data_IF_250898726755
#
_entry.id   IF_250898726755
#
_cell.length_a   1.000
_cell.length_b   1.000
_cell.length_c   1.000
_cell.angle_alpha   90.00
_cell.angle_beta   90.00
_cell.angle_gamma   90.00
#
_symmetry.space_group_name_H-M   'P 1'
#
loop_
_entity.id
_entity.type
_entity.pdbx_description
1 polymer ?
#
# COMPACT_ATOMS: atom_id res chain seq x y z
N UNK A 1 0.82 0.96 29.87
CA UNK A 1 1.30 0.05 29.07
C UNK A 1 0.47 0.85 27.56
N UNK A 2 1.33 1.09 26.79
CA UNK A 2 0.58 1.63 25.63
C UNK A 2 -0.08 -0.35 25.52
N UNK A 3 -1.78 0.22 24.79
CA UNK A 3 -2.36 -0.95 23.95
C UNK A 3 -1.76 -1.29 22.91
N UNK A 4 -1.37 -2.94 22.03
CA UNK A 4 -0.82 -2.59 20.91
C UNK A 4 0.81 -2.03 20.41
N UNK A 5 1.19 -1.98 21.20
CA UNK A 5 2.87 -1.29 21.23
C UNK A 5 3.61 -2.25 20.08
N UNK A 6 3.50 -3.35 20.80
CA UNK A 6 4.51 -4.32 19.92
C UNK A 6 3.92 -5.03 18.60
N UNK A 7 2.95 -4.91 18.19
CA UNK A 7 2.07 -5.01 16.81
C UNK A 7 2.11 -3.81 16.19
N UNK A 8 2.06 -2.57 16.67
CA UNK A 8 2.83 -1.70 16.01
C UNK A 8 4.32 -1.48 14.75
N UNK A 9 5.01 -1.64 16.40
CA UNK A 9 6.41 -1.85 16.08
C UNK A 9 6.41 -3.18 15.00
N UNK A 10 6.13 -3.95 15.05
CA UNK A 10 6.22 -5.04 14.29
C UNK A 10 5.82 -4.37 12.52
N UNK A 11 4.72 -3.68 12.45
CA UNK A 11 3.92 -3.67 11.37
C UNK A 11 5.28 -2.76 10.91
N UNK A 12 5.94 -1.69 11.36
CA UNK A 12 7.10 -0.66 11.04
C UNK A 12 8.22 -1.44 10.72
N UNK A 13 8.82 -2.28 11.35
CA UNK A 13 9.99 -3.43 11.22
C UNK A 13 9.59 -4.03 9.37
N UNK A 14 8.47 -4.45 9.45
CA UNK A 14 8.22 -5.53 8.16
C UNK A 14 8.13 -4.55 6.95
N UNK A 15 7.63 -3.00 7.49
CA UNK A 15 7.37 -1.93 5.93
C UNK A 15 9.17 -2.05 5.46
N UNK A 16 9.98 -1.20 6.69
CA UNK A 16 11.64 -1.00 6.76
C UNK A 16 12.01 -1.83 5.56
N UNK A 17 11.82 -3.39 5.77
CA UNK A 17 12.35 -4.60 5.06
C UNK A 17 11.92 -4.53 4.02
N UNK A 18 10.48 -4.01 3.35
CA UNK A 18 10.07 -4.16 2.34
C UNK A 18 10.69 -2.40 1.36
N UNK A 19 11.13 -1.95 2.28
CA UNK A 19 11.33 -0.81 1.72
C UNK A 19 12.91 -0.92 1.05
N UNK A 20 13.63 -1.78 1.97
CA UNK A 20 15.15 -1.87 1.89
C UNK A 20 15.20 -2.94 0.45
N UNK A 21 14.28 -3.57 0.60
CA UNK A 21 14.22 -4.49 -0.42
C UNK A 21 13.78 -4.24 -1.40
N UNK A 22 12.98 -3.46 -2.21
CA UNK A 22 12.65 -2.36 -2.93
C UNK A 22 13.67 -1.49 -3.90
N UNK A 23 14.98 -1.26 -2.53
CA UNK A 23 15.97 -0.01 -2.76
C UNK A 23 17.17 -0.98 -3.31
N UNK A 24 16.73 -2.56 -3.24
CA UNK A 24 17.82 -3.51 -3.91
C UNK A 24 18.11 -4.13 -3.32
N UNK A 25 17.96 -3.99 -1.79
CA UNK A 25 18.54 -5.03 -0.62
C UNK A 25 19.55 -4.07 0.48
N UNK A 26 20.06 -4.55 1.29
CA UNK A 26 20.65 -3.95 2.19
C UNK A 26 22.43 -3.45 1.91
N UNK A 27 23.10 -3.81 1.02
CA UNK A 27 23.85 -3.04 0.39
C UNK A 27 23.59 -1.47 -0.31
N UNK A 28 22.71 -2.07 -1.99
CA UNK A 28 22.01 -0.48 -2.33
C UNK A 28 21.05 0.64 -1.63
N UNK A 29 20.52 0.31 -0.27
CA UNK A 29 20.23 0.80 1.04
C UNK A 29 21.46 1.77 1.15
N UNK A 30 22.17 0.78 1.58
CA UNK A 30 23.70 1.73 2.64
C UNK A 30 24.23 2.57 1.63
N UNK A 31 24.45 2.39 0.31
CA UNK A 31 24.78 3.81 -0.35
C UNK A 31 23.73 4.81 -0.79
N UNK A 32 22.87 4.28 -0.66
CA UNK A 32 21.44 5.65 -0.85
C UNK A 32 21.64 6.20 0.08
N UNK A 33 21.21 5.86 1.21
CA UNK A 33 20.79 6.40 2.81
C UNK A 33 22.48 7.07 3.25
N UNK A 34 23.54 6.66 2.82
CA UNK A 34 24.68 6.65 3.11
C UNK A 34 25.16 6.26 4.72
N UNK A 35 24.73 5.01 5.09
CA UNK A 35 24.98 4.50 6.30
C UNK A 35 25.43 3.19 6.02
N UNK A 36 26.38 2.87 7.06
CA UNK A 36 27.18 1.59 7.08
C UNK A 36 26.14 0.18 6.93
N UNK A 37 26.81 -1.11 6.24
CA UNK A 37 25.86 -1.73 5.88
C UNK A 37 25.55 -2.62 7.29
N UNK A 38 26.25 -2.47 8.06
CA UNK A 38 25.67 -3.21 9.70
C UNK A 38 24.20 -2.74 10.13
N UNK A 39 24.26 -1.04 9.79
CA UNK A 39 23.30 -0.25 10.38
C UNK A 39 22.17 -0.75 9.66
N UNK A 40 22.16 -0.38 7.98
CA UNK A 40 21.13 -1.41 7.44
C UNK A 40 20.67 -2.22 7.58
N UNK A 41 21.57 -3.47 8.22
CA UNK A 41 21.41 -4.84 8.59
C UNK A 41 20.62 -5.37 9.66
N UNK A 42 20.82 -4.03 10.48
CA UNK A 42 19.65 -4.04 11.84
C UNK A 42 18.47 -3.11 11.63
N UNK A 43 18.41 -2.45 10.74
CA UNK A 43 17.13 -2.21 10.43
C UNK A 43 15.95 -2.95 9.28
N UNK A 44 17.00 -3.69 8.32
CA UNK A 44 16.45 -5.07 8.03
C UNK A 44 16.14 -6.00 9.08
N UNK A 45 16.61 -6.11 9.94
CA UNK A 45 16.35 -7.61 11.01
C UNK A 45 15.06 -7.18 11.57
N UNK A 46 14.12 -7.88 11.77
CA UNK A 46 12.78 -7.94 11.86
C UNK A 46 13.15 -7.98 14.24
N UNK A 47 13.79 -8.86 14.37
CA UNK A 47 14.29 -8.83 15.63
C UNK A 47 14.79 -7.94 16.49
N UNK A 48 15.96 -6.75 15.39
CA UNK A 48 16.52 -5.60 16.08
C UNK A 48 15.35 -4.72 16.62
N UNK A 49 15.51 -4.22 17.66
CA UNK A 49 14.76 -2.92 18.12
C UNK A 49 14.95 -1.77 17.31
N UNK A 50 16.24 -1.66 16.39
CA UNK A 50 16.21 -0.59 15.96
C UNK A 50 15.70 -0.15 14.77
N UNK A 51 15.43 0.79 14.89
CA UNK A 51 14.53 1.16 13.83
C UNK A 51 15.31 2.41 13.04
N UNK A 52 15.08 2.67 11.14
CA UNK A 52 15.77 3.59 10.38
C UNK A 52 15.72 4.86 11.03
N UNK A 53 16.40 5.69 11.27
CA UNK A 53 16.35 7.07 11.39
C UNK A 53 15.64 7.98 10.81
N UNK A 54 15.18 9.00 10.54
CA UNK A 54 14.25 9.39 9.28
C UNK A 54 15.05 10.02 8.30
N UNK A 55 16.05 10.66 8.20
CA UNK A 55 16.46 10.82 7.28
C UNK A 55 16.83 9.57 6.07
N UNK A 56 17.25 8.63 6.76
CA UNK A 56 17.42 7.24 5.88
C UNK A 56 16.25 7.32 5.19
N UNK A 57 15.15 7.55 5.80
CA UNK A 57 13.50 7.00 5.88
C UNK A 57 13.02 7.90 4.11
N UNK A 58 13.30 9.47 4.50
CA UNK A 58 13.46 10.04 3.10
C UNK A 58 13.86 10.15 2.16
N UNK A 59 15.16 9.35 2.02
CA UNK A 59 15.96 9.02 0.87
C UNK A 59 15.70 7.63 0.40
N UNK A 60 15.52 6.96 1.09
CA UNK A 60 14.91 5.62 0.43
C UNK A 60 13.69 5.21 0.02
N UNK A 61 12.38 6.27 0.71
CA UNK A 61 11.38 6.62 -0.23
C UNK A 61 11.07 7.34 -1.14
N UNK A 62 12.01 8.25 -1.06
CA UNK A 62 12.52 9.10 -2.35
C UNK A 62 12.81 8.22 -3.69
N UNK A 63 14.24 7.56 -3.45
CA UNK A 63 14.75 6.69 -4.54
C UNK A 63 13.34 5.31 -5.02
N UNK A 64 12.96 5.27 -3.98
CA UNK A 64 11.79 4.12 -4.15
C UNK A 64 10.86 4.71 -5.33
N UNK A 65 10.30 5.62 -4.92
CA UNK A 65 9.04 6.37 -5.00
C UNK A 65 7.69 6.03 -5.11
N UNK A 66 8.00 5.40 -3.35
CA UNK A 66 6.97 4.53 -2.23
C UNK A 66 7.23 5.29 -0.69
N UNK A 67 6.09 4.92 -0.54
CA UNK A 67 5.75 5.57 1.08
C UNK A 67 5.72 4.21 1.92
N UNK A 68 6.87 3.35 1.66
CA UNK A 68 6.27 2.42 2.81
C UNK A 68 6.36 2.61 4.13
N UNK A 69 7.01 3.08 4.58
CA UNK A 69 6.95 3.36 6.48
C UNK A 69 6.30 4.31 6.56
N UNK A 70 5.98 5.69 5.60
CA UNK A 70 5.00 6.61 5.90
C UNK A 70 3.49 6.53 5.90
N UNK A 71 3.59 5.40 4.83
CA UNK A 71 2.05 4.95 5.30
C UNK A 71 1.89 3.93 6.45
N UNK A 72 2.65 2.94 7.07
CA UNK A 72 2.83 2.48 7.91
C UNK A 72 2.60 3.01 9.60
N UNK A 73 3.20 4.52 9.18
CA UNK A 73 2.86 5.12 10.42
C UNK A 73 1.67 5.81 10.23
N UNK A 74 0.86 6.41 9.26
CA UNK A 74 -0.16 6.84 9.09
C UNK A 74 -1.15 5.74 9.41
N UNK A 75 -1.11 4.68 8.64
CA UNK A 75 -1.81 3.45 9.14
C UNK A 75 -2.27 3.38 10.81
N UNK A 76 -0.54 3.14 11.25
CA UNK A 76 -0.85 3.04 13.07
C UNK A 76 -1.68 3.61 13.56
N UNK A 77 -1.61 4.69 13.42
CA UNK A 77 -2.76 5.97 13.82
C UNK A 77 -4.14 6.45 13.23
N UNK A 78 -4.30 5.11 12.54
CA UNK A 78 -5.76 5.49 11.91
C UNK A 78 -6.24 6.46 10.29
N UNK A 79 -4.90 7.07 10.30
CA UNK A 79 -4.81 8.10 9.04
C UNK A 79 -4.80 7.24 7.86
N UNK A 80 -5.22 7.79 6.52
CA UNK A 80 -4.58 7.45 5.31
C UNK A 80 -3.76 8.54 4.57
N UNK A 81 -2.89 8.40 3.88
CA UNK A 81 -2.46 9.45 2.84
C UNK A 81 -2.68 9.30 1.68
N UNK A 82 -3.33 10.39 1.41
CA UNK A 82 -3.20 10.79 0.06
C UNK A 82 -2.16 11.49 -0.89
N UNK A 83 -1.94 11.48 -2.24
CA UNK A 83 -1.17 11.66 -2.77
C UNK A 83 -1.05 13.20 -3.32
N UNK A 84 0.14 13.73 -3.01
CA UNK A 84 0.08 15.47 -3.38
C UNK A 84 -0.60 15.24 -4.80
N UNK A 85 -1.27 16.59 -4.89
CA UNK A 85 -1.82 16.87 -6.01
C UNK A 85 -1.21 17.06 -7.13
N UNK A 86 -1.23 16.22 -8.31
CA UNK A 86 -0.27 16.41 -9.25
C UNK A 86 -0.33 15.49 -10.50
N UNK A 87 -0.72 14.02 -10.19
CA UNK A 87 -1.39 13.64 -11.82
C UNK A 87 -2.55 13.71 -12.10
N UNK A 88 -2.83 14.41 -12.82
CA UNK A 88 -3.90 14.40 -13.43
C UNK A 88 -4.71 13.71 -14.00
N UNK A 89 -5.60 12.61 -13.33
CA UNK A 89 -6.50 11.72 -13.65
C UNK A 89 -7.22 11.90 -15.05
N UNK A 90 -6.41 11.23 -15.82
CA UNK A 90 -7.34 11.12 -17.63
C UNK A 90 -8.62 10.85 -17.41
N UNK A 91 -9.71 10.64 -18.61
CA UNK A 91 -10.85 10.00 -17.70
C UNK A 91 -10.92 8.80 -17.96
N UNK A 92 -10.28 8.53 -18.82
CA UNK A 92 -9.80 7.20 -19.26
C UNK A 92 -9.32 6.05 -18.11
N UNK A 93 -8.65 7.03 -16.65
CA UNK A 93 -8.20 6.52 -15.78
C UNK A 93 -9.54 6.22 -14.74
N UNK A 94 -10.47 6.75 -14.91
CA UNK A 94 -11.79 6.87 -13.40
C UNK A 94 -12.36 5.75 -14.12
N UNK A 95 -12.72 5.55 -15.29
CA UNK A 95 -13.35 4.56 -16.15
C UNK A 95 -12.96 3.14 -15.98
N UNK A 96 -11.56 3.43 -16.03
CA UNK A 96 -10.92 1.81 -15.85
C UNK A 96 -10.83 1.45 -14.54
N UNK A 97 -10.43 2.47 -13.52
CA UNK A 97 -10.35 1.92 -11.81
C UNK A 97 -11.90 1.11 -11.78
N UNK A 98 -12.85 2.36 -12.22
CA UNK A 98 -14.23 1.63 -12.26
C UNK A 98 -14.17 0.41 -12.28
N UNK A 99 -14.34 -0.37 -13.61
CA UNK A 99 -14.05 -1.69 -14.36
C UNK A 99 -12.66 -2.74 -13.53
N UNK A 100 -11.85 -2.16 -12.91
CA UNK A 100 -10.67 -2.96 -12.48
C UNK A 100 -11.64 -3.11 -10.85
N UNK A 101 -11.95 -2.06 -10.11
CA UNK A 101 -12.92 -3.05 -8.95
C UNK A 101 -14.48 -3.93 -8.97
N UNK A 102 -14.97 -3.38 -10.17
CA UNK A 102 -16.38 -4.18 -10.41
C UNK A 102 -15.25 -5.48 -10.30
N UNK A 103 -14.38 -5.83 -11.42
CA UNK A 103 -13.87 -6.90 -11.61
C UNK A 103 -13.43 -8.00 -9.91
N UNK A 104 -12.51 -6.98 -9.72
CA UNK A 104 -11.82 -7.29 -7.86
C UNK A 104 -13.22 -7.88 -7.42
N UNK A 105 -14.71 -7.12 -6.92
CA UNK A 105 -15.56 -7.39 -6.37
C UNK A 105 -16.13 -8.65 -6.98
N UNK A 106 -16.03 -9.13 -8.46
CA UNK A 106 -16.86 -10.23 -8.77
C UNK A 106 -15.49 -11.27 -8.27
N UNK A 107 -14.36 -11.12 -8.50
CA UNK A 107 -13.55 -12.10 -7.74
C UNK A 107 -13.73 -12.74 -6.65
N UNK A 108 -13.58 -11.73 -5.58
CA UNK A 108 -14.17 -11.88 -4.22
C UNK A 108 -15.34 -12.71 -3.94
N UNK A 109 -16.75 -11.89 -4.96
CA UNK A 109 -17.90 -12.84 -4.22
C UNK A 109 -17.83 -14.38 -4.85
N UNK A 110 -17.45 -14.41 -6.41
CA UNK A 110 -17.17 -15.70 -6.77
C UNK A 110 -16.30 -16.70 -5.35
N UNK A 111 -15.32 -16.12 -4.85
CA UNK A 111 -14.25 -17.02 -3.95
C UNK A 111 -15.24 -17.19 -3.02
N UNK A 112 -16.07 -16.19 -2.19
CA UNK A 112 -16.98 -16.44 -1.03
C UNK A 112 -18.13 -17.39 -1.35
N UNK A 113 -18.85 -17.47 -2.26
CA UNK A 113 -19.89 -17.93 -3.18
C UNK A 113 -19.46 -19.76 -2.87
N UNK A 114 -17.93 -19.91 -3.00
CA UNK A 114 -17.39 -21.27 -3.34
C UNK A 114 -17.12 -21.92 -1.68
N UNK A 115 -16.75 -20.89 -1.39
CA UNK A 115 -16.43 -21.21 0.35
C UNK A 115 -17.73 -21.32 1.52
N UNK A 116 -18.62 -20.52 1.31
CA UNK A 116 -20.04 -20.76 1.78
C UNK A 116 -20.87 -21.85 1.40
N UNK A 117 -20.84 -22.35 0.40
CA UNK A 117 -21.42 -23.31 -0.28
C UNK A 117 -22.02 -24.87 0.63
N UNK A 118 -20.88 -25.29 2.01
CA UNK A 118 -21.00 -26.26 2.31
C UNK A 118 -21.58 -25.67 4.01
N UNK A 119 -21.69 -24.54 3.94
CA UNK A 119 -21.95 -23.79 4.97
C UNK A 119 -20.44 -23.67 6.23
N UNK A 120 -19.24 -23.83 6.03
CA UNK A 120 -18.26 -23.70 6.78
C UNK A 120 -17.02 -22.96 5.76
N UNK A 121 -16.33 -21.87 6.14
CA UNK A 121 -15.25 -21.59 6.20
C UNK A 121 -14.30 -21.73 6.75
N UNK A 122 -13.34 -22.72 5.95
CA UNK A 122 -12.15 -23.37 6.37
C UNK A 122 -10.79 -22.25 6.98
N UNK A 123 -9.84 -22.46 7.20
CA UNK A 123 -8.64 -21.72 7.16
C UNK A 123 -8.21 -21.33 5.98
N UNK A 124 -7.95 -22.17 4.91
CA UNK A 124 -7.78 -21.41 3.69
C UNK A 124 -8.49 -21.01 2.93
N UNK A 125 -9.71 -21.03 2.98
CA UNK A 125 -10.40 -20.05 2.52
C UNK A 125 -10.50 -18.85 3.45
N UNK A 126 -10.58 -19.20 4.15
CA UNK A 126 -10.56 -17.82 5.10
C UNK A 126 -9.13 -17.09 4.48
N UNK A 127 -7.64 -17.47 4.43
CA UNK A 127 -6.59 -16.53 3.63
C UNK A 127 -7.04 -16.13 2.01
N UNK A 128 -7.84 -17.27 1.53
CA UNK A 128 -8.32 -16.80 0.18
C UNK A 128 -9.36 -15.13 0.08
N UNK A 129 -10.60 -15.24 1.17
CA UNK A 129 -10.90 -14.29 1.04
C UNK A 129 -10.60 -13.49 1.43
N UNK A 130 -9.24 -13.58 2.51
CA UNK A 130 -8.54 -12.12 2.59
C UNK A 130 -8.12 -11.46 1.46
N UNK A 131 -7.14 -12.73 0.68
CA UNK A 131 -6.51 -11.74 -0.54
C UNK A 131 -7.25 -11.09 -1.26
N UNK A 132 -8.47 -11.66 -1.51
CA UNK A 132 -9.52 -10.58 -2.60
C UNK A 132 -9.83 -9.57 -2.05
N UNK A 133 -9.93 -9.74 -0.77
CA UNK A 133 -10.17 -8.28 0.07
C UNK A 133 -9.48 -7.32 -0.34
N UNK A 134 -8.34 -7.62 0.48
CA UNK A 134 -6.91 -7.10 -0.32
C UNK A 134 -7.02 -6.40 -1.20
N UNK A 135 -6.87 -6.96 -2.61
CA UNK A 135 -7.18 -6.65 -3.68
C UNK A 135 -8.09 -5.67 -4.15
N UNK A 136 -9.34 -5.77 -3.77
CA UNK A 136 -10.50 -4.89 -3.76
C UNK A 136 -10.06 -3.64 -2.59
N UNK A 137 -9.38 -3.73 -2.01
CA UNK A 137 -8.91 -2.68 -0.82
C UNK A 137 -8.24 -1.43 -1.66
N UNK A 138 -7.07 -2.60 -2.41
CA UNK A 138 -5.97 -2.05 -3.57
C UNK A 138 -6.66 -1.04 -4.91
N UNK A 139 -7.65 -1.75 -5.71
CA UNK A 139 -8.49 -1.19 -6.63
C UNK A 139 -9.36 -0.31 -6.57
N UNK A 140 -9.86 -0.16 -5.24
CA UNK A 140 -11.10 0.80 -4.59
C UNK A 140 -10.07 2.11 -4.14
N UNK A 141 -9.42 2.05 -3.25
CA UNK A 141 -8.07 3.13 -3.22
C UNK A 141 -7.77 3.27 -4.61
N UNK A 142 -7.33 3.17 -6.00
CA UNK A 142 -7.14 3.48 -7.12
C UNK A 142 -8.49 4.29 -7.69
N UNK A 143 -9.71 4.27 -7.47
CA UNK A 143 -10.89 4.71 -8.01
C UNK A 143 -11.08 6.11 -6.74
N UNK A 144 -10.82 6.02 -5.64
CA UNK A 144 -10.63 6.85 -5.08
C UNK A 144 -9.85 8.06 -4.97
N UNK A 145 -8.54 7.95 -5.62
CA UNK A 145 -7.03 8.92 -6.16
C UNK A 145 -8.00 9.52 -7.72
N UNK A 146 -8.02 8.82 -8.32
CA UNK A 146 -9.09 9.28 -10.02
C UNK A 146 -10.36 10.32 -9.40
N UNK A 147 -10.98 9.77 -8.58
CA UNK A 147 -12.63 10.48 -8.06
C UNK A 147 -11.80 11.65 -7.52
N UNK A 148 -10.97 12.22 -6.78
CA UNK A 148 -10.37 12.92 -5.99
C UNK A 148 -9.47 14.12 -7.56
N UNK A 149 -9.13 13.29 -8.09
CA UNK A 149 -8.01 14.11 -8.92
C UNK A 149 -9.20 15.02 -9.87
N UNK A 150 -10.70 14.06 -9.94
CA UNK A 150 -11.39 14.85 -10.80
C UNK A 150 -12.23 15.69 -9.89
N UNK A 151 -12.54 15.89 -9.06
CA UNK A 151 -13.20 16.83 -8.08
C UNK A 151 -11.71 18.10 -8.04
N UNK A 152 -10.49 17.58 -8.17
CA UNK A 152 -9.53 18.84 -7.92
C UNK A 152 -9.54 19.47 -9.25
N UNK A 153 -9.75 18.97 -10.94
CA UNK A 153 -10.42 19.61 -12.17
C UNK A 153 -11.29 20.22 -11.96
N UNK A 154 -12.25 20.09 -11.29
CA UNK A 154 -13.81 20.88 -11.33
C UNK A 154 -14.61 19.74 -11.95
N UNK A 155 -14.33 18.70 -12.35
CA UNK A 155 -15.24 17.85 -13.03
C UNK A 155 -14.19 16.98 -13.75
N UNK A 156 -14.87 15.75 -14.79
CA UNK A 156 -14.18 15.18 -15.65
C UNK A 156 -14.93 14.88 -16.86
N UNK A 157 -14.66 14.52 -18.06
CA UNK A 157 -15.70 14.14 -18.80
C UNK A 157 -15.45 12.89 -19.21
N UNK A 158 -16.31 11.62 -19.03
CA UNK A 158 -16.19 10.15 -19.02
C UNK A 158 -16.36 9.87 -20.50
N UNK A 159 -17.02 10.61 -21.31
CA UNK A 159 -17.26 10.58 -22.99
C UNK A 159 -16.00 11.34 -23.65
N UNK A 160 -15.16 11.05 -24.63
CA UNK A 160 -14.09 11.74 -25.24
C UNK A 160 -15.19 12.88 -25.67
N UNK A 161 -14.97 14.39 -25.68
CA UNK A 161 -15.49 15.53 -26.42
C UNK A 161 -14.98 15.19 -28.45
N UNK A 162 -15.69 14.29 -28.71
CA UNK A 162 -15.82 14.64 -30.50
C UNK A 162 -16.38 16.36 -30.78
N UNK A 163 -15.27 16.92 -31.08
CA UNK A 163 -15.13 18.25 -30.91
C UNK A 163 -13.42 18.67 -31.11
#
# INVERSE_FOLDING_TARGET
MVPNANSRHFRLKAAQRDLIAACGGVERAAEIASYSKSAVGRWYNGDSPELMPLDALDRLETECGRDFVTEALAHNRGRRLTDRDGETGDAASILSHHAEVTRSFAELVQASALAFADGRVTPVEAVAIDRHCAALIETASGLRKAAASARGAGGLSVVGQVG
#
